data_IF_505708736258
#
_entry.id   IF_505708736258
#
_cell.length_a   1.000
_cell.length_b   1.000
_cell.length_c   1.000
_cell.angle_alpha   90.00
_cell.angle_beta   90.00
_cell.angle_gamma   90.00
#
_symmetry.space_group_name_H-M   'P 1'
#
loop_
_entity.id
_entity.type
_entity.pdbx_description
1 polymer ?
#
# COMPACT_ATOMS: atom_id res chain seq x y z
N UNK A 1 -9.54 -7.01 7.58
CA UNK A 1 -8.43 -7.74 8.10
C UNK A 1 -7.43 -8.01 6.70
N UNK A 2 -8.21 -8.18 5.09
CA UNK A 2 -7.34 -8.01 4.21
C UNK A 2 -6.19 -7.20 3.98
N UNK A 3 -6.36 -5.90 4.33
CA UNK A 3 -5.55 -4.75 4.31
C UNK A 3 -4.32 -5.27 5.47
N UNK A 4 -4.54 -5.65 6.76
CA UNK A 4 -3.05 -5.85 7.49
C UNK A 4 -2.76 -7.11 7.31
N UNK A 5 -2.95 -8.11 6.77
CA UNK A 5 -2.31 -9.41 5.87
C UNK A 5 -1.56 -8.92 4.38
N UNK A 6 -1.78 -7.72 3.98
CA UNK A 6 -1.06 -6.90 2.51
C UNK A 6 0.10 -6.06 3.35
N UNK A 7 -0.38 -5.49 4.21
CA UNK A 7 0.48 -5.00 5.16
C UNK A 7 1.96 -5.50 5.59
N UNK A 8 1.50 -6.98 5.73
CA UNK A 8 2.69 -7.38 6.34
C UNK A 8 3.53 -8.46 5.66
N UNK A 9 3.27 -8.61 4.01
CA UNK A 9 3.88 -9.00 3.05
C UNK A 9 4.46 -7.80 2.13
N UNK A 10 4.60 -6.51 2.39
CA UNK A 10 5.02 -5.65 1.80
C UNK A 10 6.31 -5.27 2.37
N UNK A 11 7.45 -5.02 1.86
CA UNK A 11 8.30 -4.39 2.51
C UNK A 11 7.94 -2.53 2.98
N UNK A 12 8.62 -2.24 3.68
CA UNK A 12 8.49 -0.89 4.62
C UNK A 12 8.87 -0.02 3.66
N UNK A 13 9.91 0.41 2.58
CA UNK A 13 10.57 1.27 1.88
C UNK A 13 9.58 1.24 0.51
N UNK A 14 9.30 -0.07 0.12
CA UNK A 14 8.38 -0.15 -1.55
C UNK A 14 7.17 0.54 -0.83
N UNK A 15 6.83 0.19 0.36
CA UNK A 15 5.40 1.10 0.73
C UNK A 15 5.41 2.61 1.38
N UNK A 16 6.52 3.36 1.55
CA UNK A 16 7.30 4.68 1.69
C UNK A 16 7.04 5.10 0.28
N UNK A 17 7.28 4.38 -0.62
CA UNK A 17 7.83 5.01 -2.20
C UNK A 17 6.01 5.16 -2.77
N UNK A 18 5.19 4.06 -2.68
CA UNK A 18 4.06 3.73 -2.83
C UNK A 18 3.26 5.12 -2.58
N UNK A 19 3.01 5.13 -1.50
CA UNK A 19 2.13 6.17 -0.56
C UNK A 19 2.78 7.56 -1.03
N UNK A 20 3.86 7.86 -1.28
CA UNK A 20 4.25 9.55 -1.99
C UNK A 20 2.86 9.89 -2.96
N UNK A 21 2.53 9.07 -3.93
CA UNK A 21 1.38 9.09 -4.95
C UNK A 21 0.00 8.95 -4.78
N UNK A 22 -0.17 8.46 -2.76
CA UNK A 22 -1.38 8.44 -2.56
C UNK A 22 -2.31 9.48 -1.90
N UNK A 23 -3.83 9.28 -2.34
CA UNK A 23 -4.40 10.34 -1.90
C UNK A 23 -4.52 10.10 -0.30
N UNK A 24 -4.71 11.41 0.46
CA UNK A 24 -5.32 11.90 1.78
C UNK A 24 -5.75 10.48 2.19
N UNK A 25 -7.16 10.06 1.45
CA UNK A 25 -7.76 8.78 2.31
C UNK A 25 -7.43 7.91 2.19
N UNK A 26 -7.06 7.49 0.99
CA UNK A 26 -6.02 5.90 0.61
C UNK A 26 -4.95 5.99 2.06
N UNK A 27 -4.23 7.07 2.24
CA UNK A 27 -2.90 6.77 3.03
C UNK A 27 -3.57 6.78 4.84
N UNK A 28 -4.52 7.79 5.01
CA UNK A 28 -5.15 7.16 6.01
C UNK A 28 -6.05 5.77 6.67
N UNK A 29 -6.55 5.56 5.19
CA UNK A 29 -6.65 4.17 5.69
C UNK A 29 -5.82 2.65 5.93
N UNK A 30 -4.85 3.16 5.17
CA UNK A 30 -3.74 2.23 5.38
C UNK A 30 -3.05 2.07 6.93
N UNK A 31 -2.93 3.63 7.35
CA UNK A 31 -2.40 3.83 8.56
C UNK A 31 -3.23 3.55 9.79
N UNK A 32 -4.81 3.83 9.19
CA UNK A 32 -5.33 3.12 10.50
C UNK A 32 -5.53 1.35 10.36
N UNK A 33 -4.90 0.29 9.48
CA UNK A 33 -4.66 -0.82 9.34
C UNK A 33 -3.04 -1.72 10.13
N UNK A 34 -2.39 -0.31 10.52
CA UNK A 34 -1.39 -0.33 11.42
C UNK A 34 -1.06 -0.16 13.09
N UNK A 35 -0.10 -0.92 13.81
CA UNK A 35 -0.33 -0.10 15.05
C UNK A 35 0.08 1.22 15.34
N UNK A 36 -0.21 1.49 16.51
CA UNK A 36 0.05 3.37 16.30
C UNK A 36 1.33 3.65 16.19
N UNK A 37 2.25 2.86 16.79
CA UNK A 37 3.25 3.04 16.75
C UNK A 37 4.20 2.99 14.76
N UNK A 38 3.57 1.88 14.63
CA UNK A 38 4.38 1.41 12.88
C UNK A 38 3.79 2.24 12.10
N UNK A 39 2.06 3.18 12.49
CA UNK A 39 2.15 4.25 11.87
C UNK A 39 2.73 5.59 11.69
N UNK A 40 3.55 5.74 13.12
CA UNK A 40 3.88 7.08 13.23
C UNK A 40 5.15 7.16 12.88
N UNK A 41 5.76 6.13 12.35
CA UNK A 41 7.29 5.40 12.21
C UNK A 41 6.83 5.75 10.86
N UNK A 42 6.40 5.30 10.31
CA UNK A 42 5.89 5.62 8.62
C UNK A 42 5.35 6.65 8.03
N UNK A 43 4.68 7.43 9.02
CA UNK A 43 4.65 8.91 8.50
C UNK A 43 5.71 10.23 8.76
N UNK A 44 6.61 9.35 9.51
CA UNK A 44 8.11 9.98 10.14
C UNK A 44 8.70 9.88 8.65
N UNK A 45 8.49 8.49 8.25
CA UNK A 45 9.51 7.92 7.09
C UNK A 45 9.22 8.32 6.23
N UNK A 46 7.76 8.85 5.58
CA UNK A 46 7.69 9.56 4.22
C UNK A 46 7.20 10.55 4.32
N UNK A 47 7.35 11.68 5.63
CA UNK A 47 8.15 12.95 5.37
C UNK A 47 9.46 13.29 5.18
N UNK A 48 10.08 12.30 5.62
CA UNK A 48 11.73 12.23 5.49
C UNK A 48 12.24 12.02 4.41
N UNK A 49 11.26 11.31 3.88
CA UNK A 49 11.56 10.51 2.06
C UNK A 49 11.60 11.86 1.42
N UNK A 50 12.72 12.58 0.55
CA UNK A 50 12.37 13.73 -0.02
C UNK A 50 11.68 13.69 -1.31
N UNK A 51 11.54 13.71 -2.60
CA UNK A 51 11.18 14.42 -3.66
C UNK A 51 11.20 12.55 -4.17
N UNK A 52 10.33 12.12 -4.63
CA UNK A 52 10.61 10.41 -5.84
C UNK A 52 9.94 11.07 -7.04
N UNK A 53 10.58 10.16 -8.03
CA UNK A 53 9.68 10.34 -9.70
C UNK A 53 8.37 9.67 -9.45
N UNK A 54 7.31 9.98 -10.22
CA UNK A 54 6.16 9.63 -10.54
C UNK A 54 6.29 8.15 -10.93
N UNK A 55 7.21 7.84 -12.21
CA UNK A 55 7.33 6.07 -12.19
C UNK A 55 8.07 5.18 -11.66
N UNK A 56 8.91 6.31 -10.26
CA UNK A 56 9.43 4.93 -8.98
C UNK A 56 8.21 4.67 -8.51
N UNK A 57 7.06 5.55 -8.23
CA UNK A 57 6.10 5.62 -7.47
C UNK A 57 4.82 4.35 -8.26
N UNK A 58 4.78 4.63 -9.66
CA UNK A 58 3.91 4.34 -10.37
C UNK A 58 4.39 2.64 -10.24
N UNK A 59 5.76 2.66 -10.10
CA UNK A 59 6.46 1.18 -10.18
C UNK A 59 6.15 -0.06 -8.49
N UNK A 60 6.31 0.72 -7.65
CA UNK A 60 5.99 0.29 -6.02
C UNK A 60 4.81 0.01 -5.98
N UNK A 61 3.61 1.09 -6.74
CA UNK A 61 2.38 0.73 -6.80
C UNK A 61 1.97 -0.67 -7.30
N UNK A 62 2.48 -0.70 -8.57
CA UNK A 62 2.49 -2.13 -9.73
C UNK A 62 2.87 -3.46 -8.88
N UNK A 63 3.92 -3.04 -8.20
CA UNK A 63 4.73 -4.22 -7.32
C UNK A 63 3.98 -4.67 -6.31
N UNK A 64 3.34 -3.89 -5.11
CA UNK A 64 1.92 -4.09 -4.63
C UNK A 64 0.99 -4.87 -4.79
N UNK A 65 0.41 -4.13 -6.24
CA UNK A 65 -0.85 -4.75 -6.46
C UNK A 65 -0.69 -6.26 -7.10
N UNK A 66 0.60 -6.45 -8.03
CA UNK A 66 1.40 -8.15 -7.63
C UNK A 66 1.21 -8.68 -6.95
N UNK A 67 1.84 -8.43 -5.31
CA UNK A 67 1.42 -8.95 -4.47
C UNK A 67 0.31 -9.54 -3.84
N UNK A 68 -0.76 -8.37 -3.92
CA UNK A 68 -2.30 -8.01 -3.50
C UNK A 68 -2.89 -9.71 -4.45
N UNK A 69 -2.06 -9.28 -5.96
CA UNK A 69 -3.34 -10.37 -6.47
C UNK A 69 -2.95 -11.95 -6.55
N UNK A 70 -1.22 -12.04 -6.34
CA UNK A 70 -0.94 -13.35 -5.88
C UNK A 70 -1.31 -13.25 -4.13
N UNK A 71 -1.46 -13.25 -3.73
CA UNK A 71 -2.18 -13.65 -2.42
C UNK A 71 -3.69 -13.48 -2.22
N UNK A 72 -4.50 -13.07 -3.21
CA UNK A 72 -5.57 -13.69 -3.78
C UNK A 72 -5.70 -14.46 -4.39
N UNK A 73 -4.85 -15.06 -5.70
CA UNK A 73 -5.24 -16.50 -5.85
C UNK A 73 -4.23 -17.30 -5.10
N UNK A 74 -3.59 -17.36 -4.19
CA UNK A 74 -3.65 -17.69 -2.67
C UNK A 74 -4.33 -18.48 -1.83
N UNK A 75 -5.42 -17.22 -2.22
CA UNK A 75 -6.77 -17.55 -1.54
C UNK A 75 -6.38 -17.14 0.14
N UNK A 76 -5.15 -16.48 0.32
CA UNK A 76 -5.24 -15.54 1.53
C UNK A 76 -5.75 -13.85 2.03
N UNK A 77 -6.26 -13.80 0.64
CA UNK A 77 -7.14 -12.33 0.87
C UNK A 77 -8.27 -12.88 -0.04
N UNK A 78 -9.52 -12.29 0.12
CA UNK A 78 -10.38 -12.03 -1.01
C UNK A 78 -10.52 -11.09 -1.25
N UNK A 79 -10.15 -10.43 -2.77
CA UNK A 79 -10.65 -9.73 -3.04
C UNK A 79 -11.93 -9.31 -3.50
N UNK A 80 -12.67 -8.23 -2.82
CA UNK A 80 -14.00 -8.28 -2.54
C UNK A 80 -14.96 -8.09 -3.96
N UNK A 81 -15.62 -8.73 -4.32
CA UNK A 81 -16.70 -8.99 -5.53
C UNK A 81 -17.78 -7.55 -5.37
N UNK A 82 -17.66 -6.45 -5.45
CA UNK A 82 -18.42 -5.36 -5.84
C UNK A 82 -17.97 -3.79 -5.90
N UNK A 83 -17.40 -3.72 -7.39
CA UNK A 83 -17.69 -2.75 -7.76
C UNK A 83 -16.37 -1.57 -8.16
N UNK A 84 -16.10 -2.11 -9.46
CA UNK A 84 -15.35 -1.09 -10.16
C UNK A 84 -13.44 -1.81 -10.17
N UNK A 85 -13.44 -2.94 -10.76
CA UNK A 85 -13.03 -3.40 -12.26
C UNK A 85 -12.55 -1.95 -13.23
N UNK A 86 -12.59 -1.02 -12.69
CA UNK A 86 -12.30 0.09 -13.68
C UNK A 86 -10.26 0.33 -13.50
N UNK A 87 -10.06 -1.16 -13.75
CA UNK A 87 -8.25 -0.72 -14.56
C UNK A 87 -8.83 0.20 -16.17
N UNK A 88 -8.53 1.28 -15.94
CA UNK A 88 -8.56 2.37 -17.10
C UNK A 88 -7.02 2.48 -17.89
#
# INVERSE_FOLDING_TARGET
RGIQLILREIQSESLIVALKGASPELREKIFKNMSQRAAEMMREDLDAKGPVRVSDVEAEQKEIIKTIRRMADEGQIALGGKGDDAFV
#
